data_IF_379181844094
#
_entry.id   IF_379181844094
#
_cell.length_a   1.000
_cell.length_b   1.000
_cell.length_c   1.000
_cell.angle_alpha   90.00
_cell.angle_beta   90.00
_cell.angle_gamma   90.00
#
_symmetry.space_group_name_H-M   'P 1'
#
loop_
_entity.id
_entity.type
_entity.pdbx_description
1 polymer ?
#
# COMPACT_ATOMS: atom_id res chain seq x y z
N UNK A 1 1.19 -15.24 -9.26
CA UNK A 1 1.90 -14.25 -9.03
C UNK A 1 0.90 -12.79 -7.75
N UNK A 2 1.37 -12.64 -6.58
CA UNK A 2 0.56 -12.05 -5.83
C UNK A 2 0.97 -11.10 -5.34
N UNK A 3 0.72 -9.82 -5.32
CA UNK A 3 1.29 -8.60 -4.99
C UNK A 3 -0.16 -8.15 -4.44
N UNK A 4 0.84 -7.50 -3.25
CA UNK A 4 0.49 -6.22 -2.15
C UNK A 4 0.47 -5.04 -2.47
N UNK A 5 0.05 -4.05 -2.59
CA UNK A 5 -0.01 -2.13 -1.79
C UNK A 5 -0.08 -1.89 -0.68
N UNK A 6 0.64 -1.89 -0.38
CA UNK A 6 0.73 -1.25 1.08
C UNK A 6 0.74 0.65 1.08
N UNK A 7 -0.32 1.48 1.70
CA UNK A 7 -0.11 2.66 1.84
C UNK A 7 0.87 2.67 3.01
N UNK A 8 1.90 3.54 3.33
CA UNK A 8 2.86 3.88 4.24
C UNK A 8 1.87 4.84 5.45
N UNK A 9 1.64 4.02 6.55
CA UNK A 9 1.09 5.34 7.85
C UNK A 9 2.35 6.44 7.81
N UNK A 10 2.12 7.16 7.26
CA UNK A 10 2.82 8.83 7.52
C UNK A 10 2.49 8.98 8.99
N UNK A 11 3.23 9.56 9.84
CA UNK A 11 2.56 9.85 11.06
C UNK A 11 2.15 11.42 11.03
N UNK A 12 2.82 12.11 10.20
CA UNK A 12 2.44 13.37 9.36
C UNK A 12 0.90 13.69 8.79
N UNK A 13 0.78 12.44 7.81
CA UNK A 13 -0.43 12.52 7.38
C UNK A 13 -1.99 11.46 7.88
N UNK A 14 -2.37 13.16 9.28
CA UNK A 14 -3.29 12.83 9.72
C UNK A 14 -4.95 12.70 8.58
N UNK A 15 -4.05 12.53 7.35
CA UNK A 15 -5.51 12.58 6.01
C UNK A 15 -5.31 11.08 5.26
N UNK A 16 -4.95 9.47 6.18
CA UNK A 16 -5.40 8.55 5.37
C UNK A 16 -6.57 8.21 5.71
N UNK A 17 -7.44 8.62 6.44
CA UNK A 17 -8.92 8.59 7.29
C UNK A 17 -9.13 9.67 6.11
N UNK A 18 -9.20 10.51 5.15
CA UNK A 18 -9.65 11.74 4.31
C UNK A 18 -9.30 11.31 3.10
N UNK A 19 -8.27 10.40 2.19
CA UNK A 19 -7.82 10.13 0.88
C UNK A 19 -7.49 8.70 0.70
N UNK A 20 -8.22 8.43 -0.33
CA UNK A 20 -7.97 6.66 -0.88
C UNK A 20 -6.77 6.96 -1.52
N UNK A 21 -5.55 6.32 -0.95
CA UNK A 21 -4.81 6.15 -2.31
C UNK A 21 -4.75 5.63 -3.48
N UNK A 22 -4.85 6.44 -4.44
CA UNK A 22 -5.44 6.46 -5.89
C UNK A 22 -3.98 6.26 -6.83
N UNK A 23 -3.46 6.09 -6.22
CA UNK A 23 -1.82 5.66 -7.10
C UNK A 23 -1.86 4.07 -6.84
N UNK A 24 -2.03 3.51 -5.92
CA UNK A 24 -1.91 2.20 -5.82
C UNK A 24 -3.28 1.46 -5.71
N UNK A 25 -4.26 2.42 -5.61
CA UNK A 25 -5.60 1.75 -6.08
C UNK A 25 -5.55 1.57 -7.67
N UNK A 26 -5.09 2.84 -8.39
CA UNK A 26 -4.99 2.61 -9.99
C UNK A 26 -3.92 1.66 -10.60
N UNK A 27 -2.64 1.06 -10.23
CA UNK A 27 -2.18 0.35 -10.75
C UNK A 27 -2.38 -1.18 -9.84
N UNK A 28 -3.12 -1.18 -8.41
CA UNK A 28 -3.55 -2.55 -8.32
C UNK A 28 -5.02 -3.49 -9.30
N UNK A 29 -5.63 -2.16 -9.79
CA UNK A 29 -6.90 -2.25 -11.08
C UNK A 29 -6.26 -2.43 -12.20
N UNK A 30 -5.05 -2.18 -12.83
CA UNK A 30 -4.23 -3.09 -14.09
C UNK A 30 -3.97 -4.05 -13.62
N UNK A 31 -3.26 -4.34 -12.97
CA UNK A 31 -2.25 -5.91 -12.71
C UNK A 31 -3.85 -6.55 -12.22
N UNK A 32 -4.86 -6.50 -11.49
CA UNK A 32 -6.08 -6.85 -11.63
C UNK A 32 -6.53 -7.61 -12.48
N UNK A 33 -6.88 -6.79 -13.72
CA UNK A 33 -6.88 -6.78 -15.25
C UNK A 33 -6.27 -7.56 -16.08
N UNK A 34 -4.72 -7.44 -16.02
CA UNK A 34 -3.76 -8.48 -16.65
C UNK A 34 -4.21 -9.85 -16.01
N UNK A 35 -4.85 -10.54 -14.54
CA UNK A 35 -4.91 -11.66 -14.15
C UNK A 35 -4.22 -11.59 -12.84
N UNK A 36 -3.32 -11.17 -12.29
CA UNK A 36 -2.73 -11.04 -10.85
C UNK A 36 -3.53 -11.30 -9.86
N UNK A 37 -3.20 -12.06 -8.83
CA UNK A 37 -3.56 -11.67 -7.62
C UNK A 37 -3.12 -10.88 -6.59
N UNK A 38 -4.00 -9.48 -6.84
CA UNK A 38 -3.84 -8.25 -6.08
C UNK A 38 -4.34 -8.09 -4.79
N UNK A 39 -3.76 -7.39 -3.96
CA UNK A 39 -4.51 -6.55 -2.49
C UNK A 39 -3.78 -5.35 -1.70
N UNK A 40 -4.56 -4.55 -1.83
CA UNK A 40 -4.52 -2.81 -1.32
C UNK A 40 -4.45 -3.13 0.07
N UNK A 41 -3.44 -2.93 1.04
CA UNK A 41 -3.59 -2.74 2.53
C UNK A 41 -3.11 -1.68 2.95
N UNK A 42 -4.23 -1.10 3.90
CA UNK A 42 -4.19 0.32 4.58
C UNK A 42 -3.74 -0.11 5.88
N UNK A 43 -2.20 -0.09 6.42
CA UNK A 43 -2.22 -0.28 7.87
C UNK A 43 -2.17 0.53 8.54
N UNK A 44 -3.00 0.55 10.10
CA UNK A 44 -2.74 1.77 10.63
C UNK A 44 -2.42 1.81 11.66
N UNK A 45 -1.61 0.76 12.01
CA UNK A 45 -0.83 -0.23 13.17
C UNK A 45 0.43 -0.94 12.90
N UNK A 46 1.64 -0.95 13.47
CA UNK A 46 2.27 -2.18 13.10
C UNK A 46 2.19 -3.06 12.84
N UNK A 47 1.57 -3.77 13.47
CA UNK A 47 1.11 -5.09 13.50
C UNK A 47 0.13 -5.27 12.27
N UNK A 48 -0.19 -4.39 11.80
CA UNK A 48 -0.88 -4.63 10.41
C UNK A 48 0.17 -4.81 9.19
N UNK A 49 1.49 -4.45 9.70
CA UNK A 49 2.79 -4.94 8.92
C UNK A 49 3.07 -6.69 8.65
N UNK A 50 2.87 -7.32 9.67
CA UNK A 50 3.27 -8.51 10.43
C UNK A 50 2.84 -9.71 9.00
N UNK A 51 2.01 -9.56 8.42
CA UNK A 51 1.33 -10.70 7.59
C UNK A 51 1.49 -10.55 6.27
N UNK A 52 2.32 -10.50 5.32
CA UNK A 52 2.58 -10.63 4.16
C UNK A 52 3.43 -11.91 3.67
N UNK A 53 3.85 -12.56 4.35
CA UNK A 53 4.33 -14.04 4.20
C UNK A 53 4.32 -14.85 2.83
N UNK A 54 2.80 -14.70 2.72
CA UNK A 54 2.02 -15.26 1.52
C UNK A 54 2.24 -14.45 0.29
N UNK A 55 3.18 -13.66 0.00
CA UNK A 55 3.02 -12.83 -0.84
C UNK A 55 4.63 -12.52 -2.05
N UNK A 56 4.29 -12.68 -3.43
CA UNK A 56 5.27 -12.41 -4.31
C UNK A 56 6.30 -11.14 -4.16
N UNK A 57 5.30 -10.18 -4.13
CA UNK A 57 5.64 -8.69 -4.61
C UNK A 57 5.24 -7.58 -3.54
N UNK A 58 5.92 -7.07 -2.58
CA UNK A 58 5.29 -5.91 -1.77
C UNK A 58 6.23 -4.75 -2.09
N UNK A 59 4.24 -3.82 -2.87
CA UNK A 59 4.70 -2.59 -3.63
C UNK A 59 4.40 -1.49 -2.26
N UNK A 60 5.56 -0.63 -1.41
CA UNK A 60 5.31 0.41 -0.31
C UNK A 60 5.01 1.57 -1.33
N UNK A 61 3.81 2.28 -1.10
CA UNK A 61 4.15 3.79 -1.96
C UNK A 61 4.53 4.75 -0.72
N UNK A 62 5.40 5.27 -0.92
CA UNK A 62 6.06 6.72 0.63
C UNK A 62 5.53 7.89 -0.08
N UNK A 63 5.20 8.83 0.54
CA UNK A 63 5.19 10.41 0.34
C UNK A 63 6.82 11.04 0.57
N UNK A 64 6.88 12.21 0.07
CA UNK A 64 7.94 13.25 0.00
C UNK A 64 8.41 13.67 1.46
N UNK A 65 7.35 13.50 2.47
CA UNK A 65 7.49 13.54 4.14
C UNK A 65 8.38 12.70 4.33
N UNK A 66 8.37 11.11 4.34
CA UNK A 66 8.89 10.29 4.98
C UNK A 66 10.25 10.41 4.66
N UNK A 67 10.83 10.97 4.09
CA UNK A 67 12.85 11.40 4.16
C UNK A 67 12.53 12.46 5.22
N UNK A 68 13.25 13.20 6.02
CA UNK A 68 13.70 14.35 6.37
C UNK A 68 14.86 15.04 5.21
N UNK A 69 14.18 16.29 5.05
CA UNK A 69 15.39 16.94 4.32
C UNK A 69 16.19 17.63 4.94
#
# INVERSE_FOLDING_TARGET
>A
MKIVFIETPSPWLVRQNLHVALGPLYLATILKKEGYEVRLVHPKRKEDFDNFWDTDVICMSGTTLEYPI
#
